data_IF_227745815941
#
_entry.id   IF_227745815941
#
_cell.length_a   1.000
_cell.length_b   1.000
_cell.length_c   1.000
_cell.angle_alpha   90.00
_cell.angle_beta   90.00
_cell.angle_gamma   90.00
#
_symmetry.space_group_name_H-M   'P 1'
#
loop_
_entity.id
_entity.type
_entity.pdbx_description
1 polymer ?
#
# COMPACT_ATOMS: atom_id res chain seq x y z
N UNK A 1 41.40 -28.44 -56.01
CA UNK A 1 40.35 -28.69 -55.27
C UNK A 1 40.24 -28.57 -53.85
N UNK A 2 41.55 -28.84 -53.48
CA UNK A 2 41.59 -28.96 -51.63
C UNK A 2 41.57 -27.21 -51.24
N UNK A 3 41.68 -26.68 -51.61
CA UNK A 3 41.77 -24.93 -51.18
C UNK A 3 40.07 -24.53 -51.34
N UNK A 4 39.24 -25.31 -52.03
CA UNK A 4 37.61 -24.54 -51.83
C UNK A 4 36.97 -25.34 -50.91
N UNK A 5 37.53 -26.78 -50.61
CA UNK A 5 36.56 -27.56 -49.80
C UNK A 5 37.28 -26.67 -48.52
N UNK A 6 38.11 -26.20 -48.12
CA UNK A 6 38.46 -25.41 -46.67
C UNK A 6 38.29 -24.25 -46.37
N UNK A 7 37.57 -23.62 -47.58
CA UNK A 7 36.74 -22.25 -47.50
C UNK A 7 35.44 -22.45 -47.16
N UNK A 8 34.85 -23.80 -48.14
CA UNK A 8 33.33 -23.35 -47.69
C UNK A 8 33.32 -24.71 -46.08
N UNK A 9 33.79 -25.16 -45.66
CA UNK A 9 34.50 -25.88 -44.23
C UNK A 9 34.39 -24.44 -43.50
N UNK A 10 35.03 -23.49 -43.34
CA UNK A 10 34.72 -22.26 -42.56
C UNK A 10 33.84 -21.81 -42.68
N UNK A 11 33.34 -21.33 -44.16
CA UNK A 11 31.89 -20.76 -44.12
C UNK A 11 31.18 -21.09 -43.40
N UNK A 12 30.48 -22.67 -43.63
CA UNK A 12 29.94 -23.42 -42.77
C UNK A 12 30.12 -23.35 -41.48
N UNK A 13 31.59 -23.41 -40.78
CA UNK A 13 31.24 -23.18 -39.38
C UNK A 13 31.34 -21.54 -38.89
N UNK A 14 31.57 -20.97 -39.84
CA UNK A 14 30.76 -19.28 -38.83
C UNK A 14 29.46 -19.55 -39.26
N UNK A 15 28.66 -19.93 -40.12
CA UNK A 15 27.12 -20.03 -40.36
C UNK A 15 27.01 -21.00 -39.10
N UNK A 16 27.47 -21.97 -38.82
CA UNK A 16 27.03 -22.27 -37.70
C UNK A 16 27.32 -21.51 -36.09
N UNK A 17 28.65 -21.07 -36.43
CA UNK A 17 29.08 -20.03 -35.21
C UNK A 17 27.73 -18.57 -34.99
N UNK A 18 27.40 -18.30 -35.94
CA UNK A 18 26.87 -17.16 -35.78
C UNK A 18 25.08 -17.89 -35.71
N UNK A 19 25.08 -18.86 -36.00
CA UNK A 19 23.18 -19.25 -35.65
C UNK A 19 22.94 -20.19 -34.29
N UNK A 20 23.97 -20.02 -33.25
CA UNK A 20 24.32 -20.49 -32.16
C UNK A 20 23.88 -19.00 -30.95
N UNK A 21 23.38 -17.87 -31.27
CA UNK A 21 22.88 -17.14 -30.76
C UNK A 21 21.66 -17.02 -30.04
N UNK A 22 21.55 -18.37 -28.94
CA UNK A 22 20.40 -18.68 -28.19
C UNK A 22 19.73 -17.27 -28.32
N UNK A 23 18.60 -17.00 -29.02
CA UNK A 23 17.63 -16.28 -28.94
C UNK A 23 16.93 -16.47 -27.35
N UNK A 24 17.29 -15.59 -26.48
CA UNK A 24 17.12 -15.94 -24.79
C UNK A 24 15.55 -15.89 -25.30
N UNK A 25 15.22 -16.67 -24.45
CA UNK A 25 13.28 -16.22 -24.25
C UNK A 25 13.21 -14.93 -23.32
N UNK A 26 12.12 -14.19 -23.71
CA UNK A 26 11.52 -13.06 -22.63
C UNK A 26 11.89 -13.15 -21.43
N UNK A 27 11.69 -14.35 -21.33
CA UNK A 27 11.69 -14.70 -19.25
C UNK A 27 13.20 -14.71 -18.92
N UNK A 28 14.11 -15.18 -19.75
CA UNK A 28 15.33 -15.24 -19.75
C UNK A 28 15.88 -13.68 -19.16
N UNK A 29 15.90 -12.86 -20.44
CA UNK A 29 15.80 -11.42 -20.85
C UNK A 29 15.38 -10.52 -19.22
N UNK A 30 14.19 -10.79 -19.03
CA UNK A 30 12.96 -10.20 -17.84
C UNK A 30 14.75 -10.53 -16.91
N UNK A 31 14.56 -12.42 -16.44
CA UNK A 31 15.28 -12.43 -15.16
C UNK A 31 16.80 -12.02 -15.34
N UNK A 32 17.66 -12.00 -16.25
CA UNK A 32 18.89 -11.30 -15.88
C UNK A 32 18.87 -10.10 -15.78
N UNK A 33 17.52 -9.13 -16.26
CA UNK A 33 17.49 -7.86 -15.93
C UNK A 33 16.96 -7.70 -14.14
N UNK A 34 16.32 -8.25 -13.98
CA UNK A 34 15.88 -8.03 -12.54
C UNK A 34 16.64 -8.56 -11.72
N UNK A 35 17.56 -10.01 -11.94
CA UNK A 35 18.79 -10.01 -11.53
C UNK A 35 19.78 -9.37 -11.22
N UNK A 36 20.12 -8.60 -12.46
CA UNK A 36 21.07 -7.38 -11.79
C UNK A 36 20.77 -6.18 -11.37
N UNK A 37 19.21 -6.32 -11.49
CA UNK A 37 18.54 -4.87 -10.39
C UNK A 37 19.17 -5.40 -9.27
N UNK A 38 18.12 -6.65 -9.01
CA UNK A 38 17.83 -7.31 -7.72
C UNK A 38 19.26 -6.90 -6.44
N UNK A 39 20.54 -7.97 -7.47
CA UNK A 39 21.93 -8.06 -6.39
C UNK A 39 23.15 -6.98 -7.05
N UNK A 40 22.91 -5.99 -7.74
CA UNK A 40 23.65 -4.88 -7.68
C UNK A 40 23.02 -3.75 -6.61
N UNK A 41 23.46 -4.29 -5.68
CA UNK A 41 23.80 -3.19 -4.44
C UNK A 41 24.56 -2.68 -4.45
N UNK A 42 23.79 -1.34 -3.39
CA UNK A 42 24.98 0.25 -3.06
C UNK A 42 24.67 -0.28 -0.88
N UNK A 43 24.07 -1.20 -1.08
CA UNK A 43 24.00 -1.99 0.32
C UNK A 43 24.92 -2.02 1.62
N UNK A 44 25.57 -1.52 2.64
CA UNK A 44 25.96 -1.92 3.69
C UNK A 44 25.46 -3.03 4.18
N UNK A 45 26.25 -4.39 4.01
CA UNK A 45 25.89 -5.96 4.11
C UNK A 45 25.93 -6.31 5.30
N UNK A 46 26.48 -5.51 6.38
CA UNK A 46 26.95 -5.53 7.94
C UNK A 46 25.33 -5.43 8.73
N UNK A 47 24.28 -4.13 7.65
CA UNK A 47 23.34 -3.80 7.92
C UNK A 47 21.67 -4.76 7.19
N UNK A 48 21.75 -4.97 5.76
CA UNK A 48 20.92 -5.39 5.39
C UNK A 48 21.60 -6.23 4.27
N UNK A 49 20.72 -7.09 4.13
CA UNK A 49 21.16 -8.29 2.71
C UNK A 49 20.33 -8.95 2.20
N UNK A 50 20.32 -9.22 1.01
CA UNK A 50 19.08 -10.16 0.60
C UNK A 50 19.46 -11.38 0.08
N UNK A 51 17.77 -12.23 0.70
CA UNK A 51 18.18 -13.72 0.62
C UNK A 51 18.36 -13.72 -0.70
N UNK A 52 19.58 -15.03 -0.99
CA UNK A 52 19.70 -15.71 -1.88
C UNK A 52 18.85 -16.82 -2.62
N UNK A 53 17.08 -15.89 -2.40
CA UNK A 53 16.36 -16.84 -3.41
C UNK A 53 15.39 -16.07 -4.23
N UNK A 54 15.15 -16.66 -5.51
CA UNK A 54 14.55 -15.56 -6.22
C UNK A 54 13.08 -15.75 -5.91
N UNK A 55 12.54 -16.68 -5.55
CA UNK A 55 10.99 -16.77 -5.02
C UNK A 55 10.74 -16.90 -3.25
N UNK A 56 9.98 -16.09 -3.13
CA UNK A 56 8.99 -16.10 -1.99
C UNK A 56 7.10 -16.03 -2.23
N UNK A 57 7.04 -17.66 -1.40
CA UNK A 57 5.87 -17.20 -1.55
C UNK A 57 5.05 -17.08 0.25
N UNK A 58 3.76 -16.33 0.29
CA UNK A 58 3.35 -15.96 1.64
C UNK A 58 2.08 -16.53 1.54
N UNK A 59 1.64 -16.45 2.88
CA UNK A 59 0.24 -16.52 3.58
C UNK A 59 0.08 -15.62 3.86
N UNK A 60 -1.36 -14.97 4.12
CA UNK A 60 -1.69 -13.93 4.90
C UNK A 60 -2.96 -13.80 5.00
N UNK A 61 -3.09 -13.22 6.02
CA UNK A 61 -4.71 -13.07 6.98
C UNK A 61 -4.50 -11.81 6.96
N UNK A 62 -5.84 -10.78 6.77
CA UNK A 62 -5.95 -9.73 6.90
C UNK A 62 -6.95 -8.97 7.83
N UNK A 63 -7.09 -7.98 8.66
CA UNK A 63 -8.35 -7.48 9.12
C UNK A 63 -7.84 -5.72 8.98
N UNK A 64 -9.15 -5.67 8.45
CA UNK A 64 -9.24 -4.05 7.98
C UNK A 64 -10.46 -2.81 8.37
N UNK A 65 -10.70 -2.08 8.99
CA UNK A 65 -11.47 -1.43 9.43
C UNK A 65 -11.74 0.26 8.96
N UNK A 66 -12.35 0.80 8.60
CA UNK A 66 -12.64 2.56 8.30
C UNK A 66 -13.72 2.87 8.64
N UNK A 67 -13.51 4.07 9.33
CA UNK A 67 -14.60 5.14 10.10
C UNK A 67 -13.88 6.72 9.60
N UNK A 68 -15.27 6.93 9.29
CA UNK A 68 -15.91 8.60 8.66
C UNK A 68 -16.09 9.10 9.91
N UNK A 69 -15.92 10.47 10.13
CA UNK A 69 -16.88 11.22 11.30
C UNK A 69 -16.45 12.82 10.20
N UNK A 70 -17.39 13.54 10.38
CA UNK A 70 -18.19 14.42 9.59
C UNK A 70 -18.58 14.87 11.05
N UNK A 71 -18.23 16.55 11.21
CA UNK A 71 -18.67 17.47 12.26
C UNK A 71 -18.87 19.06 11.48
N UNK A 72 -19.59 19.76 12.04
CA UNK A 72 -19.65 21.38 11.73
C UNK A 72 -20.82 22.09 11.77
N UNK A 73 -20.93 22.98 11.61
CA UNK A 73 -22.27 23.72 11.95
C UNK A 73 -23.29 23.75 10.77
N UNK A 74 -24.14 23.20 10.76
CA UNK A 74 -25.71 23.56 10.10
C UNK A 74 -26.74 24.31 10.36
N UNK A 75 -27.14 25.50 9.77
CA UNK A 75 -28.48 25.86 10.60
C UNK A 75 -27.86 26.97 12.07
N UNK A 76 -26.70 27.01 11.73
CA UNK A 76 -26.30 27.73 13.60
C UNK A 76 -26.36 26.45 14.28
N UNK A 77 -26.44 25.37 14.50
CA UNK A 77 -26.13 24.68 15.26
C UNK A 77 -25.42 23.35 14.80
N UNK A 78 -24.53 23.05 16.10
CA UNK A 78 -23.70 21.66 15.53
C UNK A 78 -24.33 20.17 15.03
N UNK A 79 -23.47 19.91 14.37
CA UNK A 79 -24.06 18.09 14.38
C UNK A 79 -22.44 17.57 13.88
N UNK A 80 -22.78 16.37 14.53
CA UNK A 80 -21.61 15.03 14.10
C UNK A 80 -22.54 13.98 13.90
N UNK A 81 -21.41 13.29 12.79
CA UNK A 81 -21.68 11.97 12.30
C UNK A 81 -21.03 11.20 12.24
N UNK A 82 -21.01 9.92 12.36
CA UNK A 82 -19.95 8.89 12.85
C UNK A 82 -20.49 7.72 11.94
N UNK A 83 -19.43 7.60 10.94
CA UNK A 83 -19.81 5.89 10.01
C UNK A 83 -18.86 4.46 10.08
N UNK A 84 -19.00 3.46 10.29
CA UNK A 84 -18.06 2.94 10.45
C UNK A 84 -18.42 1.67 9.82
N UNK A 85 -17.44 1.44 8.85
CA UNK A 85 -17.03 0.31 7.84
C UNK A 85 -17.19 -1.16 8.91
N UNK A 86 -17.74 -2.35 8.35
CA UNK A 86 -18.04 -3.56 8.50
C UNK A 86 -16.39 -3.83 8.53
N UNK A 87 -15.92 -4.40 9.67
CA UNK A 87 -14.65 -5.21 9.26
C UNK A 87 -14.74 -6.34 8.91
N UNK A 88 -13.57 -5.96 7.78
CA UNK A 88 -13.11 -6.95 6.65
C UNK A 88 -12.02 -8.12 6.73
N UNK A 89 -12.39 -9.16 6.98
CA UNK A 89 -11.11 -10.11 7.15
C UNK A 89 -10.92 -10.89 5.85
N UNK A 90 -9.61 -10.83 5.00
CA UNK A 90 -9.33 -11.14 3.84
C UNK A 90 -8.27 -12.51 4.32
N UNK A 91 -7.93 -13.27 3.74
CA UNK A 91 -7.10 -14.41 3.04
C UNK A 91 -6.59 -14.23 1.99
N UNK A 92 -5.02 -14.27 1.72
CA UNK A 92 -4.27 -13.75 0.27
C UNK A 92 -3.30 -14.85 0.28
N UNK A 93 -2.77 -14.90 -1.09
CA UNK A 93 -1.25 -15.60 -1.08
C UNK A 93 -0.78 -15.12 -1.81
N UNK A 94 0.15 -14.82 -1.54
CA UNK A 94 1.20 -13.81 -2.02
C UNK A 94 2.33 -14.15 -2.45
N UNK A 95 3.18 -13.86 -3.71
CA UNK A 95 3.74 -14.51 -4.81
C UNK A 95 5.20 -13.41 -5.02
N UNK A 96 6.22 -13.75 -4.53
CA UNK A 96 6.89 -12.39 -5.02
C UNK A 96 8.39 -13.02 -5.58
N UNK A 97 8.62 -12.41 -6.81
CA UNK A 97 10.18 -12.57 -7.68
C UNK A 97 11.05 -12.19 -7.41
N UNK A 98 12.28 -11.88 -7.11
CA UNK A 98 13.10 -11.13 -7.27
C UNK A 98 12.79 -9.76 -6.70
N UNK A 99 11.90 -9.78 -5.48
CA UNK A 99 11.39 -8.25 -4.87
C UNK A 99 10.16 -7.75 -5.62
N UNK A 100 9.71 -8.55 -6.83
CA UNK A 100 8.61 -7.55 -7.83
C UNK A 100 7.46 -8.99 -6.76
N UNK A 101 6.38 -7.99 -6.14
CA UNK A 101 5.31 -9.04 -5.59
C UNK A 101 3.48 -8.80 -6.09
N UNK A 102 3.21 -9.93 -6.44
CA UNK A 102 1.90 -10.54 -6.73
C UNK A 102 1.09 -10.77 -5.69
N UNK A 103 -0.27 -10.58 -5.38
CA UNK A 103 -0.96 -11.32 -4.23
C UNK A 103 -2.57 -11.26 -5.10
N UNK A 104 -3.02 -12.75 -4.50
CA UNK A 104 -3.93 -12.36 -4.91
C UNK A 104 -5.11 -12.87 -3.23
N UNK A 105 -6.11 -11.70 -3.13
CA UNK A 105 -6.48 -11.81 -2.08
C UNK A 105 -8.28 -12.39 -2.48
N UNK A 106 -8.61 -13.25 -1.23
CA UNK A 106 -10.07 -13.54 -1.38
C UNK A 106 -10.88 -13.14 0.13
N UNK A 107 -11.54 -12.69 0.14
CA UNK A 107 -12.67 -12.40 0.86
C UNK A 107 -13.89 -13.14 1.46
N UNK A 108 -13.99 -14.57 2.79
CA UNK A 108 -15.01 -15.68 2.26
C UNK A 108 -16.29 -14.75 2.58
N UNK A 109 -16.42 -13.40 3.05
CA UNK A 109 -17.64 -13.04 3.31
C UNK A 109 -18.29 -12.55 2.31
N UNK A 110 -17.51 -12.02 1.20
CA UNK A 110 -17.72 -11.83 -0.44
C UNK A 110 -18.58 -13.00 -1.34
N UNK A 111 -17.76 -14.60 -0.91
CA UNK A 111 -17.76 -15.40 -1.19
C UNK A 111 -19.51 -15.86 -1.04
N UNK A 112 -19.59 -16.02 0.13
CA UNK A 112 -21.15 -16.01 0.73
C UNK A 112 -22.18 -15.46 0.57
N UNK A 113 -21.67 -13.80 -0.34
CA UNK A 113 -22.58 -12.67 -0.72
C UNK A 113 -23.04 -11.90 0.12
N UNK A 114 -22.08 -11.84 1.36
CA UNK A 114 -22.66 -10.65 2.44
C UNK A 114 -22.15 -9.16 2.37
N UNK A 115 -21.17 -9.00 1.25
CA UNK A 115 -20.54 -7.86 0.94
C UNK A 115 -20.70 -7.64 -0.50
N UNK A 116 -20.44 -6.38 -0.75
CA UNK A 116 -20.65 -5.67 -2.34
C UNK A 116 -18.94 -4.99 -2.66
N UNK A 117 -18.31 -4.86 -1.53
CA UNK A 117 -17.21 -4.15 -0.77
C UNK A 117 -16.28 -5.20 -2.35
N UNK A 118 -15.47 -3.93 -2.56
CA UNK A 118 -14.07 -4.93 -3.12
C UNK A 118 -12.88 -3.85 -2.98
N UNK A 119 -11.14 -4.22 -2.87
CA UNK A 119 -10.21 -3.30 -2.56
C UNK A 119 -9.03 -4.07 -3.60
N UNK A 120 -8.98 -3.63 -4.30
CA UNK A 120 -7.48 -3.51 -5.46
C UNK A 120 -6.37 -2.34 -4.52
N UNK A 121 -5.36 -3.89 -4.15
CA UNK A 121 -3.96 -3.04 -3.35
C UNK A 121 -2.63 -3.61 -4.52
N UNK A 122 -1.81 -2.57 -4.96
CA UNK A 122 -1.02 -2.49 -5.42
C UNK A 122 0.24 -1.58 -4.66
N UNK A 123 1.46 -2.68 -4.52
CA UNK A 123 2.17 -2.33 -3.69
C UNK A 123 3.79 -2.67 -3.89
N UNK A 124 4.55 -1.57 -4.36
CA UNK A 124 6.30 -1.92 -4.60
C UNK A 124 7.14 -1.39 -3.81
N UNK A 125 7.67 -1.74 -2.59
CA UNK A 125 8.85 -1.67 -2.08
C UNK A 125 10.63 -1.46 -2.42
N UNK A 126 10.82 -0.88 -3.13
CA UNK A 126 12.10 -0.74 -3.22
C UNK A 126 13.51 -0.34 -2.19
N UNK A 127 14.74 -0.19 -2.29
CA UNK A 127 15.77 0.41 -1.19
C UNK A 127 15.47 1.44 -1.45
N UNK A 128 15.03 2.30 -2.34
CA UNK A 128 15.18 3.95 -2.08
C UNK A 128 13.89 4.24 -2.20
N UNK A 129 12.93 3.73 -2.88
CA UNK A 129 11.61 4.61 -3.34
C UNK A 129 10.49 3.19 -3.14
N UNK A 130 9.40 3.62 -2.92
CA UNK A 130 8.46 2.86 -2.23
C UNK A 130 7.24 3.48 -2.83
N UNK A 131 5.99 2.80 -3.05
CA UNK A 131 5.02 3.03 -3.55
C UNK A 131 3.55 2.26 -2.95
N UNK A 132 2.36 2.82 -2.96
CA UNK A 132 1.08 1.98 -2.93
C UNK A 132 0.54 2.54 -3.74
N UNK A 133 -0.47 1.77 -4.40
CA UNK A 133 -1.80 2.43 -4.82
C UNK A 133 -2.67 1.61 -4.37
N UNK A 134 -3.97 2.29 -3.45
CA UNK A 134 -4.91 1.24 -3.09
C UNK A 134 -6.44 1.88 -3.65
N UNK A 135 -7.37 1.02 -4.70
CA UNK A 135 -8.44 1.42 -5.00
C UNK A 135 -9.59 0.45 -4.02
N UNK A 136 -10.79 1.42 -3.47
CA UNK A 136 -11.52 0.24 -2.78
C UNK A 136 -12.80 1.06 -3.54
N UNK A 137 -13.78 0.25 -2.92
CA UNK A 137 -15.27 0.36 -3.15
C UNK A 137 -16.09 -0.02 -2.04
N UNK A 138 -16.80 0.47 -0.91
CA UNK A 138 -16.97 0.26 0.11
C UNK A 138 -18.74 0.87 0.29
N UNK A 139 -19.50 -0.06 0.97
CA UNK A 139 -20.93 0.24 0.78
C UNK A 139 -21.46 -0.27 1.90
N UNK A 140 -20.60 -1.24 2.90
CA UNK A 140 -21.36 -1.69 4.22
C UNK A 140 -20.57 -0.97 5.44
N UNK A 141 -21.85 0.22 5.69
CA UNK A 141 -21.52 1.21 6.72
C UNK A 141 -22.45 1.23 7.39
N UNK A 142 -22.37 1.32 8.88
CA UNK A 142 -23.56 1.73 10.09
C UNK A 142 -22.80 2.87 10.48
N UNK A 143 -23.60 3.62 11.08
CA UNK A 143 -23.39 4.65 11.86
C UNK A 143 -24.46 5.46 12.89
N UNK A 144 -24.18 6.97 12.97
CA UNK A 144 -24.93 7.77 13.45
C UNK A 144 -24.74 8.93 13.11
N UNK A 145 -25.73 9.40 13.29
CA UNK A 145 -25.97 11.45 12.89
C UNK A 145 -26.34 11.77 14.24
N UNK A 146 -25.80 12.79 14.93
CA UNK A 146 -26.34 14.04 16.11
C UNK A 146 -26.43 15.75 15.92
N UNK A 147 -27.26 15.60 16.02
CA UNK A 147 -27.45 17.10 15.91
C UNK A 147 -28.29 18.08 17.13
N UNK A 148 -27.27 18.97 17.44
CA UNK A 148 -27.68 19.57 18.21
C UNK A 148 -28.93 20.38 18.58
N UNK A 149 -30.07 19.72 19.49
CA UNK A 149 -30.98 19.69 20.05
C UNK A 149 -32.29 18.85 19.14
N UNK A 150 -31.71 18.10 18.52
CA UNK A 150 -32.55 16.87 18.03
C UNK A 150 -32.41 15.40 18.55
N UNK A 151 -33.01 14.27 18.51
CA UNK A 151 -32.95 13.04 18.54
C UNK A 151 -31.71 12.42 18.30
N UNK A 152 -31.01 11.69 18.53
CA UNK A 152 -29.59 11.20 17.66
C UNK A 152 -30.61 9.81 17.14
N UNK A 153 -29.92 9.89 15.46
CA UNK A 153 -30.54 8.90 14.25
C UNK A 153 -29.45 7.84 13.88
N UNK A 154 -29.73 6.44 13.82
CA UNK A 154 -29.16 5.88 13.29
C UNK A 154 -29.24 5.34 11.98
N UNK A 155 -27.76 5.37 11.68
CA UNK A 155 -27.81 5.16 10.04
C UNK A 155 -27.62 3.92 9.92
N UNK A 156 -28.67 3.03 9.35
CA UNK A 156 -28.68 1.80 8.86
C UNK A 156 -27.15 1.29 7.63
N UNK A 157 -27.34 -0.19 7.51
CA UNK A 157 -26.19 -0.53 6.30
C UNK A 157 -26.66 0.05 4.83
N UNK A 158 -25.72 0.40 3.96
CA UNK A 158 -25.82 0.16 2.54
C UNK A 158 -26.57 2.02 2.01
N UNK A 159 -26.73 2.99 3.19
CA UNK A 159 -26.81 3.87 2.94
C UNK A 159 -25.51 5.04 1.95
N UNK A 160 -24.22 4.84 2.59
CA UNK A 160 -23.07 5.56 2.39
C UNK A 160 -22.38 4.33 1.53
N UNK A 161 -21.85 4.90 0.72
CA UNK A 161 -20.94 4.68 -0.56
C UNK A 161 -19.57 5.38 -0.75
N UNK A 162 -18.72 4.89 -0.62
CA UNK A 162 -17.19 5.59 -0.96
C UNK A 162 -16.69 4.57 -1.81
N UNK A 163 -15.83 5.17 -2.59
CA UNK A 163 -15.16 4.80 -3.31
C UNK A 163 -13.72 5.78 -3.23
N UNK A 164 -12.57 5.44 -2.99
CA UNK A 164 -11.62 6.02 -2.90
C UNK A 164 -10.25 5.29 -3.57
N UNK A 165 -9.38 5.96 -4.12
CA UNK A 165 -8.09 5.73 -4.68
C UNK A 165 -7.08 6.80 -3.72
N UNK A 166 -6.14 5.84 -3.23
CA UNK A 166 -5.02 6.22 -2.64
C UNK A 166 -3.42 5.75 -3.03
N UNK A 167 -2.82 6.81 -3.66
CA UNK A 167 -1.62 6.88 -3.94
C UNK A 167 -1.15 7.53 -3.04
N UNK A 168 0.52 6.61 -2.44
CA UNK A 168 1.31 6.79 -1.67
C UNK A 168 2.71 6.60 -2.04
N UNK A 169 3.64 7.38 -2.46
CA UNK A 169 5.17 7.45 -2.86
C UNK A 169 5.99 7.89 -1.40
N UNK A 170 6.91 7.46 -1.30
CA UNK A 170 7.80 7.88 -0.16
C UNK A 170 9.30 7.25 -1.10
N UNK A 171 10.61 8.16 -0.58
CA UNK A 171 11.98 8.02 -0.74
C UNK A 171 12.51 7.72 0.32
N UNK A 172 13.51 6.78 0.64
CA UNK A 172 14.61 6.79 1.94
C UNK A 172 15.81 7.00 1.71
N UNK A 173 16.18 8.30 2.76
CA UNK A 173 17.61 8.18 2.62
C UNK A 173 18.61 7.68 2.67
N UNK A 174 18.65 7.08 4.41
CA UNK A 174 19.69 6.27 4.82
C UNK A 174 19.16 4.79 4.13
N UNK A 175 19.01 4.47 2.51
CA UNK A 175 18.63 3.05 2.00
C UNK A 175 19.83 2.31 2.17
N UNK A 176 20.73 2.96 2.30
CA UNK A 176 22.01 2.27 2.62
C UNK A 176 22.19 1.02 3.66
N UNK A 177 21.81 1.23 4.70
CA UNK A 177 21.67 0.64 6.13
C UNK A 177 20.24 0.68 6.42
N UNK A 178 18.94 1.02 6.55
CA UNK A 178 17.53 0.74 6.44
C UNK A 178 17.10 0.39 5.46
N UNK A 179 16.06 -0.50 5.71
CA UNK A 179 15.09 -1.52 4.33
C UNK A 179 14.03 -1.34 5.19
N UNK A 180 13.21 -0.48 4.46
CA UNK A 180 11.66 -0.44 4.51
C UNK A 180 11.18 -2.17 3.69
N UNK A 181 11.50 -2.36 2.65
CA UNK A 181 11.42 -3.88 2.21
C UNK A 181 11.21 -5.16 3.56
N UNK A 182 12.42 -4.83 4.42
CA UNK A 182 12.60 -5.98 5.47
C UNK A 182 11.36 -6.22 6.16
N UNK A 183 10.28 -4.62 6.12
CA UNK A 183 9.53 -4.99 7.39
C UNK A 183 8.06 -5.15 6.47
N UNK A 184 7.77 -4.97 5.12
CA UNK A 184 6.37 -5.20 4.49
C UNK A 184 6.85 -5.82 3.30
N UNK A 185 8.08 -6.54 2.51
CA UNK A 185 7.65 -7.58 1.38
C UNK A 185 8.48 -8.24 2.18
N UNK A 186 9.31 -8.76 2.62
CA UNK A 186 10.47 -9.77 3.25
C UNK A 186 11.42 -9.79 2.15
N UNK A 187 11.29 -8.95 1.14
CA UNK A 187 12.24 -9.07 0.15
C UNK A 187 14.24 -8.50 0.51
N UNK A 188 14.10 -8.22 1.70
CA UNK A 188 15.35 -8.08 1.91
C UNK A 188 15.72 -8.19 3.62
N UNK A 189 16.51 -8.89 4.19
CA UNK A 189 16.67 -9.06 6.06
C UNK A 189 17.64 -8.03 6.15
N UNK A 190 16.91 -6.84 7.57
CA UNK A 190 17.57 -6.00 8.49
C UNK A 190 18.48 -7.38 9.83
N UNK A 191 19.64 -6.84 9.39
CA UNK A 191 20.86 -7.38 10.20
C UNK A 191 21.08 -6.77 11.53
N UNK A 192 20.87 -5.48 11.53
CA UNK A 192 21.24 -4.24 12.68
C UNK A 192 20.34 -2.95 12.55
N UNK A 193 20.24 -3.16 13.87
CA UNK A 193 19.15 -1.84 13.81
C UNK A 193 19.81 -0.04 12.92
N UNK A 194 18.55 0.10 12.21
CA UNK A 194 18.78 1.37 11.78
C UNK A 194 17.73 2.29 11.41
N UNK A 195 18.00 3.72 11.02
CA UNK A 195 16.55 4.49 10.89
C UNK A 195 16.73 5.10 9.51
N UNK A 196 15.71 5.86 9.18
CA UNK A 196 16.15 6.63 7.96
C UNK A 196 15.16 7.42 8.18
N UNK A 197 15.42 8.75 7.92
CA UNK A 197 14.20 10.19 7.17
C UNK A 197 13.52 9.97 6.01
N UNK A 198 12.32 9.60 5.63
CA UNK A 198 11.27 9.33 4.60
C UNK A 198 10.76 10.58 4.35
N UNK A 199 10.64 10.77 2.99
CA UNK A 199 9.85 11.79 1.71
C UNK A 199 8.62 11.39 1.78
N UNK A 200 7.71 11.70 1.84
CA UNK A 200 6.37 10.91 1.67
C UNK A 200 5.46 12.20 0.74
N UNK A 201 5.12 11.66 -0.44
CA UNK A 201 4.09 12.07 -1.52
C UNK A 201 2.84 11.06 -1.62
N UNK A 202 1.49 11.65 -0.91
CA UNK A 202 0.45 11.20 -0.94
C UNK A 202 -0.45 11.68 -1.72
N UNK A 203 -1.47 11.02 -2.63
CA UNK A 203 -2.43 11.29 -3.78
C UNK A 203 -3.54 10.56 -2.98
N UNK A 204 -5.21 11.30 -2.47
CA UNK A 204 -6.01 10.79 -2.27
C UNK A 204 -7.06 11.31 -3.47
N UNK A 205 -8.27 10.31 -3.98
CA UNK A 205 -9.31 10.53 -4.84
C UNK A 205 -10.16 10.08 -4.24
N UNK A 206 -11.54 10.88 -3.51
CA UNK A 206 -12.67 10.06 -2.95
C UNK A 206 -13.62 10.83 -3.73
N UNK A 207 -14.87 9.76 -3.24
CA UNK A 207 -16.23 9.98 -4.22
C UNK A 207 -17.07 9.20 -3.47
N UNK A 208 -17.77 9.71 -2.43
CA UNK A 208 -18.78 9.68 -1.30
C UNK A 208 -20.35 9.47 -1.71
N UNK A 209 -21.34 9.01 -1.57
CA UNK A 209 -22.06 9.11 -1.90
C UNK A 209 -23.41 8.78 -0.73
N UNK A 210 -23.86 9.35 -0.05
CA UNK A 210 -25.62 9.39 0.82
C UNK A 210 -26.59 9.25 0.49
N UNK A 211 -27.15 7.99 0.57
CA UNK A 211 -28.66 7.86 -0.08
C UNK A 211 -29.62 8.11 0.94
N UNK A 212 -29.86 9.37 1.54
CA UNK A 212 -30.35 9.51 2.73
C UNK A 212 -32.13 10.29 2.16
N UNK A 213 -32.75 11.25 2.52
CA UNK A 213 -33.76 11.72 2.94
C UNK A 213 -33.19 12.36 1.49
N UNK A 214 -32.04 13.08 1.03
CA UNK A 214 -32.07 14.26 -0.18
C UNK A 214 -30.52 13.79 -0.21
N UNK A 215 -30.36 13.03 -1.92
CA UNK A 215 -28.88 12.59 -1.88
C UNK A 215 -27.94 13.25 -2.25
N UNK A 216 -26.74 13.54 -0.73
CA UNK A 216 -25.70 13.88 -0.71
C UNK A 216 -24.57 13.28 -1.74
N UNK A 217 -23.90 14.03 -2.52
CA UNK A 217 -22.46 13.45 -3.21
C UNK A 217 -21.15 14.89 -2.83
N UNK A 218 -20.30 13.92 -2.24
CA UNK A 218 -18.92 14.09 -1.93
C UNK A 218 -17.57 13.90 -2.57
N UNK A 219 -17.55 14.60 -3.25
CA UNK A 219 -15.79 15.06 -4.11
C UNK A 219 -14.85 15.47 -3.70
N UNK A 220 -13.51 15.00 -3.57
CA UNK A 220 -12.38 15.16 -2.98
C UNK A 220 -11.04 14.52 -3.85
N UNK A 221 -10.61 15.28 -4.05
CA UNK A 221 -9.05 15.30 -4.59
C UNK A 221 -7.98 16.02 -4.08
N UNK A 222 -7.28 15.22 -3.39
CA UNK A 222 -6.03 15.46 -2.13
C UNK A 222 -4.59 15.40 -2.72
N UNK A 223 -3.55 16.19 -2.81
CA UNK A 223 -2.56 15.93 -3.00
C UNK A 223 -1.74 16.20 -1.92
N UNK A 224 -0.50 16.04 -1.17
CA UNK A 224 0.23 15.92 0.43
C UNK A 224 1.33 15.60 0.06
N UNK A 225 2.10 16.71 0.40
CA UNK A 225 3.74 16.31 1.04
C UNK A 225 4.03 16.23 2.25
N UNK A 226 5.31 16.07 2.78
CA UNK A 226 5.61 15.63 4.08
C UNK A 226 7.08 14.84 4.13
N UNK A 227 6.81 14.63 5.27
CA UNK A 227 8.20 13.63 5.68
C UNK A 227 8.15 12.84 7.07
N UNK A 228 8.74 11.85 7.40
CA UNK A 228 8.73 11.50 8.72
C UNK A 228 10.30 10.46 8.57
N UNK A 229 9.49 9.54 10.11
CA UNK A 229 11.15 8.61 10.48
C UNK A 229 10.45 7.11 10.10
N UNK A 230 11.47 6.41 10.15
CA UNK A 230 11.39 5.33 10.10
C UNK A 230 12.58 4.77 10.96
N UNK A 231 11.99 3.37 11.99
CA UNK A 231 13.59 2.89 12.55
C UNK A 231 13.15 0.98 12.41
N UNK A 232 13.94 0.51 12.25
CA UNK A 232 14.09 -0.80 12.14
C UNK A 232 15.02 -1.35 13.74
N UNK A 233 14.67 -1.81 14.70
CA UNK A 233 15.48 -2.50 15.54
C UNK A 233 15.22 -3.75 15.50
N UNK A 234 16.53 -4.43 15.43
CA UNK A 234 17.01 -5.59 15.57
C UNK A 234 17.20 -6.03 16.76
N UNK A 235 16.77 -6.35 17.69
CA UNK A 235 16.95 -6.96 19.28
C UNK A 235 18.21 -8.06 19.10
N UNK A 236 17.68 -8.97 18.35
CA UNK A 236 18.51 -10.60 18.51
C UNK A 236 18.31 -11.08 16.85
N UNK A 237 19.67 -11.71 16.43
CA UNK A 237 19.31 -12.11 14.92
C UNK A 237 17.93 -12.94 14.78
N UNK A 238 17.63 -12.40 13.66
CA UNK A 238 16.11 -13.23 13.07
C UNK A 238 14.97 -12.80 13.42
N UNK A 239 15.34 -11.47 14.61
CA UNK A 239 14.08 -10.13 14.71
C UNK A 239 13.94 -8.95 14.09
N UNK A 240 12.63 -8.42 14.09
CA UNK A 240 12.54 -7.34 13.17
C UNK A 240 11.23 -6.65 13.88
N UNK A 241 11.76 -5.30 14.51
CA UNK A 241 10.47 -4.73 14.71
C UNK A 241 10.68 -3.41 13.98
N UNK A 242 9.50 -2.84 13.63
CA UNK A 242 9.62 -1.81 12.59
C UNK A 242 8.76 -0.78 13.29
N UNK A 243 8.87 0.54 13.45
CA UNK A 243 8.30 1.89 13.26
C UNK A 243 8.31 3.03 12.08
N UNK A 244 7.02 3.50 11.92
CA UNK A 244 7.60 4.32 11.00
C UNK A 244 6.47 5.80 11.36
N UNK A 245 6.28 6.95 11.19
CA UNK A 245 5.40 7.91 11.22
C UNK A 245 5.70 8.63 10.29
N UNK A 246 4.76 8.99 8.77
CA UNK A 246 4.52 9.89 7.82
C UNK A 246 3.27 10.80 7.99
N UNK A 247 3.69 12.39 8.54
CA UNK A 247 2.81 13.20 8.83
C UNK A 247 3.09 13.64 7.13
N UNK A 248 1.76 13.63 6.01
CA UNK A 248 2.12 14.87 4.99
C UNK A 248 0.74 15.69 4.86
N UNK A 249 1.16 17.07 4.53
CA UNK A 249 0.35 18.30 4.59
C UNK A 249 -0.15 18.28 3.53
N UNK A 250 -1.59 18.77 3.27
CA UNK A 250 -2.17 18.61 1.88
C UNK A 250 -1.66 20.26 1.44
N UNK A 251 -1.35 20.15 0.04
CA UNK A 251 -0.70 21.14 -0.99
C UNK A 251 -1.78 21.53 -2.13
N UNK A 252 -2.14 20.99 -2.34
CA UNK A 252 -4.15 21.07 -3.25
C UNK A 252 -5.09 20.07 -2.43
N UNK A 253 -5.99 20.49 -2.85
CA UNK A 253 -7.14 20.07 -2.48
C UNK A 253 -8.24 20.66 -3.28
N UNK A 254 -8.89 19.75 -4.17
CA UNK A 254 -10.12 20.18 -4.81
C UNK A 254 -11.60 19.40 -4.41
N UNK A 255 -12.26 20.15 -3.60
CA UNK A 255 -13.81 19.62 -3.08
C UNK A 255 -14.61 19.79 -3.28
N UNK A 256 -15.74 19.29 -4.10
CA UNK A 256 -17.26 19.83 -3.87
C UNK A 256 -18.06 18.78 -3.14
N UNK A 257 -19.20 19.22 -2.77
CA UNK A 257 -19.98 18.39 -2.16
C UNK A 257 -21.24 19.05 -2.94
N UNK A 258 -22.21 18.63 -3.04
CA UNK A 258 -23.86 18.45 -3.55
C UNK A 258 -24.44 17.96 -2.35
N UNK A 259 -25.91 18.73 -2.00
CA UNK A 259 -27.19 18.45 -1.33
C UNK A 259 -28.16 18.65 -2.43
N UNK A 260 -28.88 17.13 -3.10
CA UNK A 260 -29.73 17.52 -4.36
C UNK A 260 -28.90 18.10 -5.44
N UNK A 261 -29.51 19.21 -5.82
CA UNK A 261 -29.23 20.20 -6.84
C UNK A 261 -28.64 21.65 -6.47
N UNK A 262 -28.23 21.37 -5.07
CA UNK A 262 -27.61 22.56 -4.16
C UNK A 262 -26.30 22.51 -3.89
N UNK A 263 -25.11 23.24 -4.72
CA UNK A 263 -23.63 22.69 -4.59
C UNK A 263 -23.05 23.61 -3.18
N UNK A 264 -22.70 22.95 -2.68
CA UNK A 264 -22.04 23.50 -0.68
C UNK A 264 -20.47 23.35 -1.21
N UNK A 265 -20.22 24.85 -1.30
CA UNK A 265 -18.61 25.22 -1.67
C UNK A 265 -17.89 24.79 -0.05
N UNK A 266 -16.72 23.99 -0.34
CA UNK A 266 -15.70 23.94 0.76
C UNK A 266 -14.58 24.20 0.35
N UNK A 267 -14.40 25.10 1.53
CA UNK A 267 -12.52 25.77 1.28
C UNK A 267 -11.62 24.87 2.01
N UNK A 268 -10.61 24.80 0.98
CA UNK A 268 -9.15 24.43 1.98
C UNK A 268 -8.73 25.25 2.49
N UNK A 269 -8.41 24.81 3.66
CA UNK A 269 -7.83 25.16 5.07
C UNK A 269 -6.75 24.96 5.77
N UNK A 270 -5.59 25.38 5.12
CA UNK A 270 -4.29 24.89 5.66
C UNK A 270 -4.06 25.21 7.31
N UNK A 271 -3.34 24.24 8.05
CA UNK A 271 -3.05 23.17 7.68
C UNK A 271 -3.71 21.80 7.52
N UNK A 272 -4.16 21.24 6.54
CA UNK A 272 -5.01 19.82 6.13
C UNK A 272 -3.94 18.89 6.64
N UNK A 273 -4.21 17.55 7.41
CA UNK A 273 -2.92 16.87 7.66
C UNK A 273 -3.76 15.19 7.57
N UNK A 274 -2.50 14.43 6.48
CA UNK A 274 -2.85 13.02 6.40
C UNK A 274 -1.66 12.30 6.76
N UNK A 275 -1.80 11.62 7.98
CA UNK A 275 -0.81 10.70 9.11
C UNK A 275 -0.62 9.35 8.58
N UNK A 276 0.64 8.67 7.52
CA UNK A 276 0.28 7.20 7.75
C UNK A 276 1.68 6.87 8.55
N UNK A 277 0.95 6.17 10.03
CA UNK A 277 1.60 5.26 10.80
C UNK A 277 1.79 3.77 10.13
N UNK A 278 2.91 3.20 10.39
CA UNK A 278 3.40 1.67 10.12
C UNK A 278 4.07 0.75 11.29
N UNK A 279 3.58 -0.07 12.16
CA UNK A 279 4.54 -1.15 12.70
C UNK A 279 4.48 -2.23 11.73
N UNK A 280 5.47 -3.04 12.57
CA UNK A 280 5.81 -4.51 11.86
C UNK A 280 6.94 -5.43 13.04
N UNK A 281 6.28 -6.31 13.19
CA UNK A 281 7.10 -7.68 14.10
C UNK A 281 7.50 -8.73 13.04
N UNK A 282 8.44 -9.12 12.97
CA UNK A 282 8.78 -9.98 11.98
C UNK A 282 10.05 -11.02 12.58
N UNK A 283 9.78 -11.95 12.99
CA UNK A 283 10.90 -13.63 13.13
C UNK A 283 11.03 -14.40 11.58
N UNK A 284 12.69 -14.47 11.50
CA UNK A 284 13.17 -15.00 10.77
C UNK A 284 14.01 -16.38 11.18
N UNK A 285 13.69 -17.34 10.22
CA UNK A 285 14.93 -18.68 10.43
C UNK A 285 15.09 -19.44 9.50
N UNK A 286 16.19 -19.60 9.43
CA UNK A 286 16.81 -20.02 7.75
C UNK A 286 15.55 -19.50 6.67
N UNK A 287 15.07 -20.20 5.78
CA UNK A 287 14.23 -19.50 4.41
C UNK A 287 12.98 -19.35 5.13
N UNK A 288 12.29 -19.48 6.31
CA UNK A 288 10.94 -18.92 6.86
C UNK A 288 10.65 -17.79 7.23
N UNK A 289 9.52 -17.40 7.49
CA UNK A 289 9.45 -15.88 8.23
C UNK A 289 7.90 -15.69 8.58
N UNK A 290 7.79 -15.23 10.12
CA UNK A 290 6.70 -15.13 10.40
C UNK A 290 6.24 -13.86 10.68
N UNK A 291 5.38 -12.87 10.51
CA UNK A 291 4.67 -11.74 11.10
C UNK A 291 3.45 -11.38 11.13
N UNK A 292 3.96 -9.83 12.33
CA UNK A 292 2.17 -9.48 11.96
C UNK A 292 2.65 -8.09 11.67
N UNK A 293 2.23 -7.36 10.98
CA UNK A 293 1.97 -5.40 10.22
C UNK A 293 1.20 -4.72 10.58
N UNK A 294 1.28 -3.76 11.07
CA UNK A 294 0.01 -2.47 11.12
C UNK A 294 0.13 -1.55 9.66
N UNK A 295 -0.91 -1.36 9.74
CA UNK A 295 -0.83 0.53 8.92
C UNK A 295 -2.03 1.50 9.33
N UNK A 296 -2.00 2.28 9.78
CA UNK A 296 -2.97 3.03 9.92
C UNK A 296 -3.05 4.50 9.22
N UNK A 297 -3.98 4.86 8.53
CA UNK A 297 -4.50 6.05 7.92
C UNK A 297 -4.88 6.57 8.87
N UNK A 298 -4.51 8.36 8.82
CA UNK A 298 -5.56 9.26 9.53
C UNK A 298 -5.58 10.19 8.46
N UNK A 299 -6.77 11.35 8.30
CA UNK A 299 -6.59 12.22 7.67
C UNK A 299 -7.79 13.03 8.41
N UNK A 300 -7.50 14.45 8.40
CA UNK A 300 -8.23 15.54 9.20
C UNK A 300 -8.07 16.80 7.68
N UNK A 301 -9.30 16.97 7.35
CA UNK A 301 -9.72 17.99 6.48
C UNK A 301 -11.11 18.51 6.59
N UNK A 302 -10.91 19.79 5.86
CA UNK A 302 -12.13 21.13 6.71
C UNK A 302 -12.01 21.61 7.74
N UNK A 303 -12.88 22.02 8.35
CA UNK A 303 -12.49 23.32 9.25
C UNK A 303 -14.15 22.59 10.25
N UNK A 304 -14.04 23.11 11.19
CA UNK A 304 -15.29 22.80 12.47
C UNK A 304 -16.50 23.63 12.26
N UNK A 305 -15.87 24.90 12.11
CA UNK A 305 -17.03 26.14 11.69
C UNK A 305 -17.87 25.92 10.14
N UNK A 306 -17.51 25.31 9.54
CA UNK A 306 -17.98 24.39 8.29
C UNK A 306 -18.60 23.06 8.25
N UNK A 307 -17.59 22.42 7.89
CA UNK A 307 -17.36 20.78 7.51
C UNK A 307 -15.92 20.03 8.07
N UNK A 308 -15.83 19.74 8.98
CA UNK A 308 -14.39 18.93 8.86
C UNK A 308 -14.75 17.44 9.21
N UNK A 309 -14.12 16.62 8.40
CA UNK A 309 -14.29 15.32 8.24
C UNK A 309 -12.98 14.75 8.23
N UNK A 310 -13.21 14.05 8.96
CA UNK A 310 -11.82 13.01 9.76
C UNK A 310 -11.80 10.98 9.10
N UNK A 311 -10.91 10.77 8.75
CA UNK A 311 -10.85 9.73 8.18
C UNK A 311 -10.03 8.52 8.44
N UNK A 312 -10.42 7.91 9.17
CA UNK A 312 -9.66 6.74 9.64
C UNK A 312 -9.52 5.38 9.10
N UNK A 313 -8.71 4.65 8.47
CA UNK A 313 -8.54 3.48 8.06
C UNK A 313 -7.15 2.87 8.37
N UNK A 314 -7.42 1.62 8.96
CA UNK A 314 -6.76 0.41 9.57
C UNK A 314 -6.72 -0.96 9.00
N UNK A 315 -5.26 -1.27 9.08
CA UNK A 315 -5.34 -2.65 8.31
C UNK A 315 -3.98 -3.12 9.47
N UNK A 316 -4.68 -4.88 9.95
CA UNK A 316 -3.38 -5.29 10.46
C UNK A 316 -3.42 -6.70 9.54
N UNK A 317 -2.09 -6.80 9.28
CA UNK A 317 -2.06 -8.19 8.30
C UNK A 317 -0.85 -9.32 9.35
N UNK A 318 -1.54 -10.19 9.29
CA UNK A 318 -0.75 -11.76 10.07
C UNK A 318 -0.22 -12.29 8.44
N UNK A 319 1.17 -12.65 8.73
CA UNK A 319 1.78 -13.50 7.51
C UNK A 319 2.72 -14.46 8.14
N UNK A 320 2.90 -15.76 7.52
CA UNK A 320 3.97 -16.24 6.96
C UNK A 320 4.28 -17.08 6.05
N UNK A 321 5.50 -16.90 5.67
CA UNK A 321 6.09 -17.57 4.10
C UNK A 321 7.27 -18.16 3.84
N UNK A 322 7.85 -18.51 2.69
CA UNK A 322 8.54 -19.55 2.46
C UNK A 322 9.38 -18.68 1.28
N UNK A 323 10.94 -18.62 1.98
CA UNK A 323 11.79 -18.42 0.64
C UNK A 323 12.20 -19.17 0.00
N UNK A 324 12.00 -19.61 -1.01
CA UNK A 324 12.43 -21.07 -2.06
C UNK A 324 13.62 -21.01 -2.38
N UNK A 325 14.62 -22.04 -2.36
CA UNK A 325 15.95 -22.25 -2.87
C UNK A 325 15.90 -21.66 -4.44
N UNK A 326 16.75 -21.38 -5.38
CA UNK A 326 16.93 -21.44 -6.34
C UNK A 326 16.95 -23.24 -6.95
N UNK A 327 16.46 -23.63 -7.70
CA UNK A 327 16.34 -24.86 -8.12
C UNK A 327 18.52 -24.88 -8.70
N UNK A 328 19.12 -25.83 -8.28
CA UNK A 328 20.78 -25.74 -8.70
C UNK A 328 20.30 -26.57 -10.17
#
# INVERSE_FOLDING_TARGET
>A
MKRAAICLLTLLALQQACAQEKKQSLFQRVDSMLSLRYYKSGMDTAYIVRPQTKWTIAARFNVSGSKIEAEGIENGRHFKSEMEANRKATLSVGVSYLGLSFNASLNPAKLMGKYRDYELNFNSYGRRFGFDVIYQNAKNFTGWHDHEGMERIELPDGLLSVKTLNLNAFYVFNSRRFSYPAAFSQSYIQRRSAGSFLLAASGMGQHATLDWDQKMELKMTNLALGGGYGYNYVPTQGWLLHLSALPTFVVYSNTSMNFGDTEVPLHYHFPEVIITGRGAIIRQWGNKFLGISMVYNFTNIGHKESLALHNTKWRIRTFFGLRLPASR
#
